data_IF_519139360404
#
_entry.id   IF_519139360404
#
_cell.length_a   1.000
_cell.length_b   1.000
_cell.length_c   1.000
_cell.angle_alpha   90.00
_cell.angle_beta   90.00
_cell.angle_gamma   90.00
#
_symmetry.space_group_name_H-M   'P 1'
#
loop_
_entity.id
_entity.type
_entity.pdbx_description
1 polymer ?
#
# COMPACT_ATOMS: atom_id res chain seq x y z
N UNK A 1 -7.87 19.98 8.82
CA UNK A 1 -7.95 18.86 9.76
C UNK A 1 -6.91 17.95 9.01
N UNK A 2 -6.45 17.48 9.91
CA UNK A 2 -5.28 16.67 9.59
C UNK A 2 -6.26 14.85 9.30
N UNK A 3 -6.00 14.40 8.02
CA UNK A 3 -6.66 12.89 7.45
C UNK A 3 -5.73 11.92 8.44
N UNK A 4 -6.70 11.02 9.30
CA UNK A 4 -5.41 10.03 10.08
C UNK A 4 -6.18 8.98 9.24
N UNK A 5 -4.84 8.34 8.51
CA UNK A 5 -4.60 7.25 7.51
C UNK A 5 -4.15 5.65 8.41
N UNK A 6 -3.98 5.51 9.51
CA UNK A 6 -3.23 4.75 10.33
C UNK A 6 -4.59 3.52 10.90
N UNK A 7 -5.70 4.15 10.58
CA UNK A 7 -7.14 3.29 10.14
C UNK A 7 -7.50 2.80 8.65
N UNK A 8 -6.78 3.04 7.59
CA UNK A 8 -6.89 2.76 6.14
C UNK A 8 -6.30 0.97 5.96
N UNK A 9 -7.13 -0.01 5.73
CA UNK A 9 -6.70 -1.16 5.32
C UNK A 9 -7.08 -1.13 3.23
N UNK A 10 -5.47 -1.01 3.06
CA UNK A 10 -5.30 -1.07 1.41
C UNK A 10 -4.73 -2.10 1.38
N UNK A 11 -5.45 -2.48 -0.25
CA UNK A 11 -5.29 -3.52 -1.51
C UNK A 11 -3.71 -2.68 -1.91
N UNK A 12 -2.64 -3.04 -2.10
CA UNK A 12 -1.29 -2.75 -3.13
C UNK A 12 -1.51 -3.79 -4.68
N UNK A 13 -1.81 -3.26 -5.38
CA UNK A 13 -1.91 -4.52 -6.52
C UNK A 13 -0.91 -3.98 -7.54
N UNK A 14 0.47 -4.00 -7.85
CA UNK A 14 1.42 -3.95 -8.95
C UNK A 14 2.60 -5.03 -9.04
N UNK A 15 2.93 -5.15 -10.45
CA UNK A 15 3.31 -6.49 -10.68
C UNK A 15 5.13 -6.22 -11.06
N UNK A 16 5.34 -4.92 -10.86
CA UNK A 16 6.32 -4.30 -10.84
C UNK A 16 6.94 -4.78 -9.41
N UNK A 17 8.05 -5.57 -8.83
CA UNK A 17 8.56 -5.11 -7.12
C UNK A 17 9.33 -4.46 -6.67
N UNK A 18 9.90 -3.52 -7.70
CA UNK A 18 10.86 -2.28 -7.28
C UNK A 18 9.44 -1.24 -6.83
N UNK A 19 8.66 -0.98 -8.03
CA UNK A 19 7.54 -0.24 -7.98
C UNK A 19 6.31 -0.30 -6.82
N UNK A 20 6.39 -2.15 -6.69
CA UNK A 20 5.60 -1.90 -5.46
C UNK A 20 6.31 -1.58 -3.91
N UNK A 21 7.19 -2.01 -3.52
CA UNK A 21 8.08 -1.47 -2.53
C UNK A 21 8.26 -0.17 -2.43
N UNK A 22 8.48 0.49 -3.62
CA UNK A 22 8.73 2.18 -3.66
C UNK A 22 6.89 3.01 -2.77
N UNK A 23 5.98 2.43 -3.53
CA UNK A 23 4.82 2.88 -3.62
C UNK A 23 4.36 2.26 -2.00
N UNK A 24 4.98 1.26 -1.80
CA UNK A 24 4.59 0.96 -0.16
C UNK A 24 5.11 1.76 0.99
N UNK A 25 6.30 2.36 0.89
CA UNK A 25 6.98 3.05 1.38
C UNK A 25 6.64 4.47 1.72
N UNK A 26 6.24 4.81 0.54
CA UNK A 26 5.65 6.57 0.51
C UNK A 26 4.01 6.02 1.25
N UNK A 27 3.35 4.99 1.05
CA UNK A 27 2.26 5.13 1.61
C UNK A 27 2.25 4.82 3.35
N UNK A 28 3.51 4.15 3.92
CA UNK A 28 3.97 3.89 5.15
C UNK A 28 4.52 5.52 5.42
N UNK A 29 5.39 6.19 4.80
CA UNK A 29 6.02 7.33 5.15
C UNK A 29 4.09 8.65 5.40
N UNK A 30 3.39 7.99 4.81
CA UNK A 30 1.62 9.12 5.11
C UNK A 30 0.98 8.43 5.79
N UNK A 31 1.53 7.36 6.78
CA UNK A 31 0.57 6.95 8.12
C UNK A 31 0.09 5.52 7.80
N UNK A 32 -0.24 5.13 6.63
CA UNK A 32 -1.23 3.76 6.00
C UNK A 32 -0.23 2.76 7.00
N UNK A 33 -0.81 2.06 7.94
CA UNK A 33 -0.23 0.66 8.72
C UNK A 33 -0.40 -0.40 8.11
N UNK A 34 -1.35 -0.57 7.57
CA UNK A 34 -2.31 -1.73 7.07
C UNK A 34 -2.06 -1.96 5.37
N UNK A 35 -1.30 -2.37 4.94
CA UNK A 35 -1.31 -2.46 3.41
C UNK A 35 -0.64 -3.68 3.21
N UNK A 36 -1.62 -4.28 2.51
CA UNK A 36 -1.64 -5.90 1.90
C UNK A 36 -0.98 -5.75 0.27
N UNK A 37 -0.41 -6.43 0.00
CA UNK A 37 -0.11 -6.32 -1.61
C UNK A 37 0.08 -7.93 -2.54
N UNK A 38 -0.70 -7.47 -3.51
CA UNK A 38 -1.18 -8.54 -4.73
C UNK A 38 0.42 -8.43 -5.68
N UNK A 39 0.79 -9.25 -6.67
CA UNK A 39 1.10 -8.66 -7.89
C UNK A 39 0.61 -8.99 -9.20
N UNK A 40 -1.03 -9.46 -8.77
CA UNK A 40 -1.73 -9.14 -9.88
C UNK A 40 -3.06 -9.71 -9.50
N UNK A 41 -4.32 -9.75 -10.60
CA UNK A 41 -6.22 -9.24 -9.90
C UNK A 41 -5.87 -10.51 -9.35
N UNK A 42 -5.05 -11.84 -9.71
CA UNK A 42 -6.19 -13.25 -9.25
C UNK A 42 -5.53 -13.34 -7.78
N UNK A 43 -4.84 -13.14 -6.92
CA UNK A 43 -4.26 -12.79 -5.87
C UNK A 43 -4.95 -12.17 -4.62
N UNK A 44 -5.76 -11.25 -5.24
CA UNK A 44 -6.55 -9.95 -4.68
C UNK A 44 -7.69 -10.42 -3.83
#
# INVERSE_FOLDING_TARGET
>A
MAFDFSRLNLLLVEDDAAMRTLIRDILNALGVKNIQTAQDGSQA
#
